data_IF_674363142674
#
_entry.id   IF_674363142674
#
_cell.length_a   1.000
_cell.length_b   1.000
_cell.length_c   1.000
_cell.angle_alpha   90.00
_cell.angle_beta   90.00
_cell.angle_gamma   90.00
#
_symmetry.space_group_name_H-M   'P 1'
#
loop_
_entity.id
_entity.type
_entity.pdbx_description
1 polymer ?
#
# COMPACT_ATOMS: atom_id res chain seq x y z
N UNK A 1 -20.55 -5.33 7.27
CA UNK A 1 -19.46 -5.28 8.47
C UNK A 1 -18.33 -5.84 8.31
N UNK A 2 -17.26 -5.89 8.49
CA UNK A 2 -16.36 -6.78 8.72
C UNK A 2 -16.22 -7.51 10.43
N UNK A 3 -15.88 -8.73 10.10
CA UNK A 3 -15.98 -9.42 11.35
C UNK A 3 -14.63 -9.36 12.00
N UNK A 4 -14.98 -9.61 13.50
CA UNK A 4 -13.67 -9.57 14.41
C UNK A 4 -12.64 -10.36 13.70
N UNK A 5 -11.11 -10.37 14.14
CA UNK A 5 -9.81 -11.63 13.75
C UNK A 5 -10.38 -12.91 14.71
N UNK A 6 -10.99 -12.59 16.03
CA UNK A 6 -11.14 -13.85 16.87
C UNK A 6 -12.60 -14.56 15.77
N UNK A 7 -13.48 -14.24 15.14
CA UNK A 7 -13.89 -15.20 14.01
C UNK A 7 -13.19 -15.32 12.88
N UNK A 8 -12.70 -15.26 12.90
CA UNK A 8 -11.33 -15.94 11.90
C UNK A 8 -10.78 -17.45 11.97
N UNK A 9 -11.27 -18.21 11.51
CA UNK A 9 -10.87 -19.81 11.74
C UNK A 9 -9.28 -19.96 11.92
N UNK A 10 -9.17 -20.69 12.89
CA UNK A 10 -7.74 -20.66 13.49
C UNK A 10 -6.72 -21.59 12.39
N UNK A 11 -7.62 -22.69 12.12
CA UNK A 11 -7.12 -23.34 10.92
C UNK A 11 -6.67 -22.89 9.83
N UNK A 12 -7.42 -21.80 9.11
CA UNK A 12 -7.63 -20.94 7.91
C UNK A 12 -6.18 -19.87 8.23
N UNK A 13 -6.34 -19.60 9.61
CA UNK A 13 -5.06 -18.11 10.09
C UNK A 13 -3.59 -19.41 9.44
N UNK A 14 -3.76 -20.45 10.44
CA UNK A 14 -2.51 -21.10 10.50
C UNK A 14 -1.58 -21.42 8.93
N UNK A 15 -2.31 -21.45 8.10
CA UNK A 15 -2.15 -21.54 6.41
C UNK A 15 -1.49 -20.66 6.02
N UNK A 16 -1.71 -19.30 6.94
CA UNK A 16 -0.71 -18.04 6.01
C UNK A 16 0.84 -17.96 6.05
N UNK A 17 1.43 -17.81 4.48
CA UNK A 17 2.82 -17.97 4.66
C UNK A 17 2.67 -16.57 3.86
N UNK A 18 2.03 -15.91 3.54
CA UNK A 18 2.28 -14.74 2.81
C UNK A 18 1.11 -13.15 3.68
N UNK A 19 1.64 -12.45 4.03
CA UNK A 19 1.54 -11.34 4.81
C UNK A 19 1.87 -10.06 3.92
N UNK A 20 1.04 -9.43 2.71
CA UNK A 20 0.41 -8.65 1.94
C UNK A 20 -0.11 -7.10 3.11
N UNK A 21 0.60 -6.08 3.12
CA UNK A 21 0.37 -4.78 4.27
C UNK A 21 0.30 -3.75 3.23
N UNK A 22 -0.42 -2.41 3.92
CA UNK A 22 -0.39 -1.50 3.65
C UNK A 22 1.17 -0.65 4.75
N UNK A 23 1.22 0.40 4.27
CA UNK A 23 2.11 0.84 5.42
C UNK A 23 1.93 2.38 6.43
N UNK A 24 1.42 3.63 5.27
CA UNK A 24 0.69 4.58 5.85
C UNK A 24 -0.92 4.46 6.70
N UNK A 25 -0.43 4.59 8.22
CA UNK A 25 -1.55 4.26 8.99
C UNK A 25 -1.91 2.41 9.38
N UNK A 26 -1.53 1.64 8.44
CA UNK A 26 -1.35 0.40 8.30
C UNK A 26 -0.27 -0.61 9.49
N UNK A 27 0.85 -0.04 9.25
CA UNK A 27 2.17 -0.51 9.93
C UNK A 27 2.69 0.38 10.49
N UNK A 28 2.21 2.25 10.36
CA UNK A 28 2.80 3.44 11.13
C UNK A 28 1.32 3.40 11.70
N UNK A 29 1.68 4.43 12.52
CA UNK A 29 0.25 5.53 13.34
C UNK A 29 1.21 6.90 13.30
N UNK A 30 -0.03 7.86 12.96
CA UNK A 30 0.00 9.13 13.09
C UNK A 30 1.49 9.06 12.47
N UNK A 31 2.39 9.30 11.36
CA UNK A 31 3.65 9.38 10.56
C UNK A 31 4.40 8.66 11.54
N UNK A 32 4.28 7.34 12.42
CA UNK A 32 5.28 7.16 13.29
C UNK A 32 5.21 5.70 13.55
N UNK A 33 6.15 4.65 13.41
CA UNK A 33 6.55 3.54 13.36
C UNK A 33 6.40 2.62 14.83
N UNK A 34 5.32 2.15 14.88
CA UNK A 34 5.73 1.70 16.68
C UNK A 34 6.56 0.84 16.92
N UNK A 35 7.41 0.45 17.86
CA UNK A 35 8.36 -0.90 18.39
C UNK A 35 7.16 -1.48 17.89
N UNK A 36 6.09 -2.03 18.54
CA UNK A 36 5.35 -3.42 18.33
C UNK A 36 4.80 -3.65 17.09
N UNK A 37 5.27 -2.94 15.77
CA UNK A 37 5.09 -3.39 14.62
C UNK A 37 6.52 -3.80 14.22
N UNK A 38 7.49 -3.01 14.66
CA UNK A 38 8.72 -4.10 14.26
C UNK A 38 9.02 -5.33 14.91
N UNK A 39 8.92 -5.02 15.83
CA UNK A 39 8.90 -6.87 16.63
C UNK A 39 7.53 -7.93 15.86
N UNK A 40 6.96 -6.96 15.89
CA UNK A 40 5.53 -7.89 14.83
C UNK A 40 5.96 -8.45 13.56
N UNK A 41 6.46 -7.80 12.96
CA UNK A 41 7.64 -8.10 12.11
C UNK A 41 8.34 -9.01 11.67
N UNK A 42 9.17 -8.81 12.67
CA UNK A 42 10.36 -9.72 13.01
C UNK A 42 10.12 -11.23 13.32
N UNK A 43 9.31 -11.50 14.33
CA UNK A 43 8.18 -12.46 14.74
C UNK A 43 7.69 -13.31 13.27
N UNK A 44 6.63 -12.66 12.59
CA UNK A 44 6.06 -12.89 11.47
C UNK A 44 7.27 -13.77 10.78
N UNK A 45 8.27 -12.87 10.38
CA UNK A 45 9.70 -13.45 9.58
C UNK A 45 10.19 -14.76 10.27
N UNK A 46 10.02 -14.33 11.60
CA UNK A 46 10.67 -15.78 12.10
C UNK A 46 10.11 -17.19 12.20
N UNK A 47 8.50 -16.89 12.36
CA UNK A 47 7.63 -17.83 12.00
C UNK A 47 7.34 -17.81 10.81
N UNK A 48 7.73 -18.12 9.88
CA UNK A 48 7.75 -18.32 8.61
C UNK A 48 6.71 -17.66 7.49
N UNK A 49 6.41 -16.88 8.02
CA UNK A 49 5.20 -16.06 7.21
C UNK A 49 6.30 -14.48 6.41
N UNK A 50 6.32 -14.65 5.55
CA UNK A 50 6.74 -13.78 4.38
C UNK A 50 5.96 -12.20 4.62
N UNK A 51 6.25 -11.36 5.37
CA UNK A 51 5.66 -9.77 4.87
C UNK A 51 6.12 -9.12 3.96
N UNK A 52 5.23 -8.51 3.10
CA UNK A 52 5.42 -7.49 2.20
C UNK A 52 4.42 -6.55 1.99
N UNK A 53 5.16 -5.41 2.27
CA UNK A 53 4.96 -4.03 2.80
C UNK A 53 3.99 -3.51 0.42
N UNK A 54 2.97 -3.45 0.70
CA UNK A 54 2.73 -2.47 -0.34
C UNK A 54 1.92 -0.91 -0.72
N UNK A 55 2.98 -0.28 -1.29
CA UNK A 55 2.47 1.28 -0.32
C UNK A 55 2.47 2.51 -1.57
N UNK A 56 2.16 3.37 -1.72
CA UNK A 56 1.88 4.83 -2.23
C UNK A 56 3.04 5.19 -1.95
N UNK A 57 4.21 5.15 -0.92
CA UNK A 57 5.57 5.82 -0.67
C UNK A 57 6.42 5.58 -1.97
N UNK A 58 7.29 6.68 -2.08
CA UNK A 58 7.74 6.58 -2.89
C UNK A 58 8.87 6.06 -2.34
N UNK A 59 9.92 5.54 -4.09
CA UNK A 59 11.12 4.47 -4.43
C UNK A 59 11.77 4.65 -3.01
N UNK A 60 12.12 5.86 -2.82
CA UNK A 60 13.43 6.30 -1.45
C UNK A 60 12.53 5.45 -0.21
N UNK A 61 12.05 5.60 0.27
CA UNK A 61 11.03 4.94 1.42
C UNK A 61 11.25 3.52 1.08
N UNK A 62 10.43 3.11 0.15
CA UNK A 62 10.99 1.65 -0.58
C UNK A 62 12.41 0.89 -0.28
N UNK A 63 12.82 1.56 -0.89
CA UNK A 63 14.51 1.47 -0.63
C UNK A 63 15.16 1.04 1.02
N UNK A 64 14.83 2.12 1.69
CA UNK A 64 14.71 1.82 2.84
C UNK A 64 14.08 0.71 3.90
N UNK A 65 12.57 0.48 3.25
CA UNK A 65 12.01 -0.61 4.13
C UNK A 65 12.63 -1.84 3.49
N UNK A 66 13.28 -2.40 2.54
CA UNK A 66 13.73 -3.17 2.17
C UNK A 66 14.92 -3.37 2.37
N UNK A 67 15.67 -2.54 2.92
CA UNK A 67 17.14 -2.77 3.55
C UNK A 67 17.32 -2.61 5.09
N UNK A 68 16.29 -2.14 5.87
CA UNK A 68 16.33 -2.25 7.16
C UNK A 68 15.15 -3.01 7.99
N UNK A 69 13.89 -2.97 7.63
CA UNK A 69 12.86 -3.51 7.76
C UNK A 69 13.02 -4.93 7.86
N UNK A 70 12.41 -5.78 8.77
CA UNK A 70 12.38 -7.70 8.61
C UNK A 70 11.47 -7.72 7.78
N UNK A 71 11.15 -7.60 6.47
CA UNK A 71 10.38 -7.85 5.20
C UNK A 71 10.42 -8.45 3.93
N UNK A 72 10.46 -9.32 3.36
CA UNK A 72 10.70 -10.57 2.33
C UNK A 72 11.27 -9.55 1.22
N UNK A 73 10.37 -8.62 1.24
CA UNK A 73 10.33 -7.39 -0.24
C UNK A 73 9.37 -6.55 -0.44
N UNK A 74 9.92 -5.25 -0.72
CA UNK A 74 8.04 -3.95 -0.99
C UNK A 74 7.91 -3.90 -2.10
N UNK A 75 6.98 -3.48 -2.42
CA UNK A 75 5.90 -3.01 -4.04
C UNK A 75 5.32 -1.56 -3.69
N UNK A 76 6.68 -0.41 -4.22
CA UNK A 76 6.33 0.84 -4.08
C UNK A 76 5.35 1.58 -5.02
N UNK A 77 4.92 2.89 -5.11
CA UNK A 77 4.60 3.59 -5.95
C UNK A 77 2.99 3.41 -6.26
N UNK A 78 2.01 2.20 -5.21
CA UNK A 78 0.98 1.76 -6.22
C UNK A 78 1.03 0.79 -7.05
N UNK A 79 2.20 -0.04 -7.10
CA UNK A 79 2.60 -1.36 -7.70
C UNK A 79 3.52 -1.05 -9.35
N UNK A 80 4.03 0.41 -9.15
CA UNK A 80 5.31 0.85 -10.11
C UNK A 80 6.12 0.17 -10.34
N UNK A 81 7.24 -0.61 -9.35
CA UNK A 81 8.16 -1.07 -9.04
C UNK A 81 7.83 -2.22 -7.91
N UNK A 82 9.08 -3.03 -7.55
CA UNK A 82 9.17 -3.79 -6.16
C UNK A 82 10.58 -3.98 -6.22
N UNK A 83 11.19 -3.84 -5.03
CA UNK A 83 12.32 -4.49 -4.60
C UNK A 83 12.35 -5.71 -3.93
N UNK A 84 13.11 -6.85 -4.57
CA UNK A 84 13.26 -8.36 -2.91
C UNK A 84 14.74 -8.34 -2.58
N UNK A 85 15.28 -8.99 -1.65
CA UNK A 85 16.19 -9.44 -1.61
C UNK A 85 16.68 -10.81 -1.64
N UNK A 86 17.57 -10.75 -2.37
CA UNK A 86 18.29 -12.58 -2.31
C UNK A 86 19.64 -12.41 -2.44
N UNK A 87 20.20 -13.38 -1.72
CA UNK A 87 21.78 -13.54 -1.43
C UNK A 87 22.24 -12.08 -1.29
N UNK A 88 22.04 -11.29 -0.23
CA UNK A 88 22.10 -9.64 0.37
C UNK A 88 22.51 -8.98 -1.32
N UNK A 89 21.86 -9.39 -2.26
CA UNK A 89 21.49 -8.58 -3.36
C UNK A 89 20.12 -7.94 -3.54
N UNK A 90 19.94 -6.46 -3.53
CA UNK A 90 18.76 -5.64 -3.56
C UNK A 90 18.63 -6.03 -5.34
N UNK A 91 17.26 -7.03 -5.77
CA UNK A 91 16.74 -6.73 -7.36
C UNK A 91 15.62 -6.11 -7.46
N UNK A 92 15.33 -5.09 -8.22
CA UNK A 92 13.82 -3.76 -8.82
C UNK A 92 13.64 -4.30 -9.50
N UNK A 93 12.52 -4.65 -9.98
CA UNK A 93 11.88 -4.76 -10.98
C UNK A 93 10.69 -3.80 -11.08
N UNK A 94 10.60 -3.56 -12.92
CA UNK A 94 9.67 -2.38 -12.67
C UNK A 94 8.73 -2.43 -13.57
N UNK A 95 7.07 -2.38 -13.36
CA UNK A 95 6.02 -2.72 -14.88
C UNK A 95 6.30 -2.10 -16.06
N UNK A 96 7.16 -1.42 -16.30
CA UNK A 96 7.58 -0.60 -17.42
C UNK A 96 9.24 -0.67 -17.64
N UNK A 97 9.87 -0.18 -18.37
CA UNK A 97 11.18 0.01 -18.30
C UNK A 97 11.64 1.11 -18.01
N UNK A 98 12.40 1.40 -16.95
CA UNK A 98 12.90 2.67 -15.99
C UNK A 98 12.60 4.50 -16.68
N UNK A 99 13.46 3.75 -18.08
CA UNK A 99 13.84 5.29 -18.80
C UNK A 99 12.29 5.48 -19.14
N UNK A 100 11.15 5.13 -19.34
CA UNK A 100 10.26 5.22 -19.71
C UNK A 100 9.48 5.55 -18.57
N UNK A 101 8.99 4.85 -17.35
CA UNK A 101 8.62 5.81 -16.61
C UNK A 101 8.77 7.03 -16.04
N UNK A 102 10.11 7.14 -15.89
CA UNK A 102 10.69 8.83 -15.69
C UNK A 102 10.33 9.28 -16.83
N UNK A 103 10.03 9.36 -17.87
CA UNK A 103 9.88 10.06 -18.95
C UNK A 103 8.46 10.40 -18.55
N UNK A 104 7.40 9.30 -18.33
CA UNK A 104 6.24 9.51 -17.97
C UNK A 104 5.95 10.28 -16.63
N UNK A 105 6.67 10.25 -15.72
CA UNK A 105 6.39 10.97 -14.31
C UNK A 105 6.62 12.47 -14.79
N UNK A 106 7.36 12.36 -15.37
CA UNK A 106 8.64 14.23 -15.90
C UNK A 106 7.24 14.78 -16.21
N UNK A 107 6.11 14.54 -17.75
CA UNK A 107 5.45 14.94 -18.33
C UNK A 107 4.08 14.87 -17.60
N UNK A 108 3.71 13.93 -16.47
CA UNK A 108 2.32 14.22 -15.32
C UNK A 108 3.13 15.14 -14.62
N UNK A 109 4.15 15.34 -14.17
CA UNK A 109 4.58 16.62 -13.10
C UNK A 109 3.80 17.72 -13.18
N UNK A 110 4.74 18.28 -14.77
CA UNK A 110 3.93 19.52 -15.13
C UNK A 110 2.64 19.58 -15.50
N UNK A 111 1.82 18.04 -15.60
CA UNK A 111 0.42 18.66 -15.83
C UNK A 111 -0.30 18.51 -14.23
N UNK A 112 0.10 18.07 -13.19
CA UNK A 112 -0.74 18.08 -11.91
C UNK A 112 0.37 19.20 -11.67
N UNK A 113 0.90 20.03 -11.82
CA UNK A 113 1.47 21.08 -11.09
C UNK A 113 0.49 22.44 -11.96
N UNK A 114 0.01 22.24 -13.48
CA UNK A 114 -1.09 23.05 -13.92
C UNK A 114 -2.46 22.91 -12.97
N UNK A 115 -2.46 22.01 -12.76
CA UNK A 115 -3.61 21.64 -12.16
C UNK A 115 -4.11 22.62 -10.62
N UNK A 116 -2.80 22.38 -9.64
CA UNK A 116 -2.30 22.39 -8.56
C UNK A 116 -2.49 24.69 -8.53
N UNK A 117 -1.87 24.58 -9.43
CA UNK A 117 -2.13 26.07 -9.92
C UNK A 117 -3.32 27.30 -9.74
N UNK A 118 -4.49 26.34 -9.79
CA UNK A 118 -5.86 26.81 -9.59
C UNK A 118 -6.43 26.49 -8.12
N UNK A 119 -5.28 26.02 -7.23
CA UNK A 119 -5.74 25.96 -5.77
C UNK A 119 -4.36 26.44 -5.18
N UNK A 120 -4.70 27.67 -4.66
CA UNK A 120 -3.90 28.25 -3.63
C UNK A 120 -3.46 27.45 -2.19
N UNK A 121 -2.45 27.52 -2.30
CA UNK A 121 -2.12 26.66 -0.87
C UNK A 121 -1.68 24.86 -0.76
N UNK A 122 -2.19 24.34 -2.44
CA UNK A 122 -1.86 23.24 -2.31
C UNK A 122 -0.81 23.11 -3.29
N UNK A 123 -0.20 21.95 -2.48
CA UNK A 123 1.56 21.45 -2.71
C UNK A 123 1.47 20.03 -2.98
N UNK A 124 2.61 19.57 -3.77
CA UNK A 124 2.91 18.49 -4.50
C UNK A 124 3.27 17.96 -2.32
N UNK A 125 3.78 16.55 -2.39
CA UNK A 125 4.13 15.74 -1.39
C UNK A 125 5.29 16.06 -1.45
N UNK A 126 6.32 16.30 -0.09
CA UNK A 126 7.90 16.52 0.28
C UNK A 126 8.83 16.00 -0.62
N UNK A 127 8.36 14.27 -0.85
CA UNK A 127 9.46 12.93 -1.10
C UNK A 127 9.06 13.29 -2.44
N UNK A 128 8.32 14.25 -3.42
CA UNK A 128 8.30 13.97 -4.86
C UNK A 128 9.48 13.83 -5.42
N UNK A 129 10.84 14.82 -5.22
CA UNK A 129 11.87 13.90 -5.96
C UNK A 129 12.79 12.77 -5.35
N UNK A 130 12.25 12.03 -4.78
CA UNK A 130 12.44 10.65 -4.49
C UNK A 130 11.22 9.59 -5.41
N UNK A 131 10.37 9.96 -6.10
CA UNK A 131 9.09 9.06 -6.57
C UNK A 131 9.61 9.05 -8.00
N UNK A 132 9.16 7.70 -8.51
CA UNK A 132 10.02 7.36 -9.54
C UNK A 132 9.01 7.58 -10.82
N UNK A 133 7.66 6.63 -10.85
CA UNK A 133 6.58 6.45 -11.54
C UNK A 133 5.58 7.81 -11.11
N UNK A 134 4.98 8.06 -9.82
CA UNK A 134 3.82 8.50 -9.72
C UNK A 134 4.27 9.87 -9.04
N UNK A 135 3.25 10.77 -9.39
CA UNK A 135 3.06 12.47 -8.42
C UNK A 135 2.27 12.11 -7.60
N UNK A 136 2.60 12.96 -6.20
CA UNK A 136 1.50 13.13 -5.21
C UNK A 136 1.41 14.50 -4.39
N UNK A 137 0.11 14.37 -4.19
CA UNK A 137 -0.10 15.85 -3.86
C UNK A 137 -0.44 16.10 -2.48
N UNK A 138 -0.05 16.03 -1.98
CA UNK A 138 -0.08 16.54 -0.35
C UNK A 138 -1.68 17.17 0.30
N UNK A 139 -1.99 16.10 1.03
CA UNK A 139 -3.39 16.16 1.54
C UNK A 139 -3.79 15.82 3.30
N UNK A 140 -2.67 15.57 3.58
CA UNK A 140 -2.60 15.50 5.38
C UNK A 140 -1.91 15.18 5.88
N UNK A 141 -0.06 14.81 5.28
CA UNK A 141 1.11 14.67 6.00
C UNK A 141 1.24 15.69 6.71
N UNK A 142 1.74 16.87 6.21
CA UNK A 142 2.37 17.68 7.06
C UNK A 142 1.80 19.31 6.67
N UNK A 143 0.61 18.93 7.12
CA UNK A 143 -0.17 19.87 6.73
C UNK A 143 -1.91 19.50 7.47
N UNK A 144 -2.61 20.44 7.73
CA UNK A 144 -4.11 20.35 7.97
C UNK A 144 -4.85 19.75 6.52
N UNK A 145 -5.32 18.28 7.45
CA UNK A 145 -6.29 17.64 6.85
C UNK A 145 -7.24 18.48 5.39
N UNK A 146 -7.08 18.52 4.28
CA UNK A 146 -8.27 18.66 3.45
C UNK A 146 -9.21 18.37 3.66
N UNK A 147 -10.45 18.80 2.40
CA UNK A 147 -12.08 18.56 3.11
C UNK A 147 -12.54 17.80 2.16
N UNK A 148 -13.27 16.68 2.59
CA UNK A 148 -13.85 15.78 1.66
C UNK A 148 -14.15 15.65 0.31
N UNK A 149 -14.45 17.36 0.33
CA UNK A 149 -15.26 17.84 -1.21
C UNK A 149 -14.25 18.10 -1.93
N UNK A 150 -12.40 19.03 -1.20
CA UNK A 150 -11.59 19.31 -1.69
C UNK A 150 -11.38 18.13 -2.88
N UNK A 151 -10.72 16.90 -2.19
CA UNK A 151 -10.32 15.70 -2.42
C UNK A 151 -10.93 14.96 -3.21
N UNK A 152 -12.74 14.89 -3.36
CA UNK A 152 -12.91 14.58 -4.77
C UNK A 152 -12.83 15.18 -5.71
N UNK A 153 -13.08 16.62 -5.99
CA UNK A 153 -12.80 17.48 -6.99
C UNK A 153 -11.45 17.59 -7.36
N UNK A 154 -10.24 17.06 -6.75
CA UNK A 154 -9.01 16.91 -7.24
C UNK A 154 -8.90 15.54 -7.88
N UNK A 155 -9.35 14.49 -7.24
CA UNK A 155 -9.65 13.54 -7.94
C UNK A 155 -10.36 13.59 -8.95
N UNK A 156 -11.14 13.95 -9.36
CA UNK A 156 -11.99 14.11 -11.13
C UNK A 156 -10.87 15.04 -11.85
N UNK A 157 -10.42 16.03 -11.18
CA UNK A 157 -9.73 16.89 -12.47
C UNK A 157 -8.60 16.17 -12.45
N UNK A 158 -8.28 15.62 -11.66
CA UNK A 158 -6.50 14.67 -12.01
C UNK A 158 -7.13 13.49 -13.12
N UNK A 159 -8.45 12.79 -12.71
CA UNK A 159 -8.30 11.50 -13.50
C UNK A 159 -8.92 12.16 -15.04
N UNK A 160 -8.82 13.44 -15.62
CA UNK A 160 -9.24 13.50 -16.88
C UNK A 160 -7.98 13.85 -17.58
N UNK A 161 -7.00 14.15 -16.75
CA UNK A 161 -5.48 14.13 -17.44
C UNK A 161 -5.04 12.54 -18.31
N UNK A 162 -4.34 12.93 -19.24
CA UNK A 162 -3.78 11.80 -20.15
C UNK A 162 -1.98 12.45 -20.50
N UNK A 163 -1.36 11.25 -20.47
CA UNK A 163 0.55 10.84 -20.74
C UNK A 163 0.31 10.25 -21.97
N UNK A 164 0.78 11.08 -23.24
CA UNK A 164 1.09 10.75 -24.28
C UNK A 164 -0.05 9.33 -25.03
N UNK A 165 -1.50 9.76 -24.51
CA UNK A 165 -2.91 9.55 -25.26
C UNK A 165 -2.97 8.62 -23.87
N UNK A 166 -2.45 7.70 -23.21
CA UNK A 166 -3.22 7.07 -22.13
C UNK A 166 -3.65 7.38 -20.87
N UNK A 167 -4.55 7.06 -20.12
CA UNK A 167 -5.33 7.90 -19.23
C UNK A 167 -4.65 7.63 -17.61
N UNK A 168 -4.71 8.21 -16.91
CA UNK A 168 -4.01 9.01 -15.90
C UNK A 168 -5.14 8.20 -14.91
N UNK A 169 -4.67 7.68 -13.99
CA UNK A 169 -4.78 6.95 -12.68
C UNK A 169 -4.85 7.68 -11.38
N UNK A 170 -5.56 8.18 -10.62
CA UNK A 170 -5.81 9.02 -9.25
C UNK A 170 -6.51 8.32 -8.40
N UNK A 171 -6.14 8.07 -7.07
CA UNK A 171 -6.46 7.59 -5.83
C UNK A 171 -6.01 8.39 -4.57
N UNK A 172 -6.59 8.16 -3.78
CA UNK A 172 -6.49 8.86 -2.01
C UNK A 172 -5.94 7.72 -0.94
N UNK A 173 -5.16 8.47 -0.38
CA UNK A 173 -4.05 7.33 0.87
C UNK A 173 -4.89 8.19 1.81
N UNK A 174 -4.49 7.77 2.90
CA UNK A 174 -4.76 9.14 4.35
C UNK A 174 -3.73 10.00 4.38
N UNK A 175 -3.22 10.45 3.36
CA UNK A 175 -1.70 11.19 3.09
C UNK A 175 -1.82 12.19 2.50
N UNK A 176 -2.16 11.35 0.72
CA UNK A 176 -1.73 12.13 -0.57
C UNK A 176 -3.07 11.36 -1.16
N UNK A 177 -2.72 12.33 -2.53
CA UNK A 177 -3.77 12.13 -3.65
C UNK A 177 -2.41 11.35 -4.47
N UNK A 178 -2.52 10.11 -4.75
CA UNK A 178 -1.31 9.72 -5.67
C UNK A 178 -2.02 9.66 -6.88
N UNK A 179 -0.98 9.75 -8.00
CA UNK A 179 -1.09 10.04 -9.51
C UNK A 179 -0.53 9.82 -10.48
N UNK A 180 -0.66 8.53 -11.34
CA UNK A 180 0.22 7.95 -12.42
C UNK A 180 -0.38 7.78 -13.48
N UNK A 181 0.35 6.95 -14.52
CA UNK A 181 -0.06 5.89 -15.52
C UNK A 181 0.40 4.76 -15.91
N UNK A 182 -0.50 4.01 -16.28
CA UNK A 182 -0.45 2.77 -16.56
C UNK A 182 -1.46 1.69 -15.97
N UNK A 183 -1.18 0.14 -16.21
CA UNK A 183 -1.91 -0.57 -15.45
C UNK A 183 -1.55 -0.90 -14.55
N UNK A 184 -0.73 -0.32 -13.44
CA UNK A 184 -0.11 -1.40 -12.68
C UNK A 184 -0.91 -1.16 -11.45
N UNK A 185 -1.73 -1.82 -10.34
CA UNK A 185 -2.02 -1.46 -9.41
C UNK A 185 -1.48 -2.03 -7.88
N UNK A 186 -1.62 -1.85 -7.03
CA UNK A 186 -1.62 -2.57 -5.53
C UNK A 186 -2.20 -4.24 -5.69
N UNK A 187 -2.83 -4.20 -6.17
CA UNK A 187 -3.35 -5.81 -6.72
C UNK A 187 -2.00 -6.06 -7.99
N UNK A 188 -2.33 -5.48 -8.90
CA UNK A 188 -1.73 -6.57 -10.10
C UNK A 188 0.12 -6.89 -9.96
N UNK A 189 0.35 -5.85 -9.53
CA UNK A 189 2.05 -5.91 -8.85
C UNK A 189 2.23 -6.91 -7.65
N UNK A 190 0.99 -7.25 -6.50
CA UNK A 190 1.43 -7.88 -5.67
C UNK A 190 1.20 -10.03 -5.99
N UNK A 191 -0.05 -9.87 -7.39
CA UNK A 191 -0.15 -11.04 -7.77
C UNK A 191 1.21 -11.48 -8.82
N UNK A 192 1.67 -10.23 -9.36
CA UNK A 192 3.33 -10.89 -10.42
C UNK A 192 4.66 -10.83 -9.17
N UNK A 193 4.37 -10.26 -8.43
CA UNK A 193 5.46 -10.64 -7.26
C UNK A 193 5.26 -11.81 -6.88
N UNK A 194 3.78 -12.11 -6.13
CA UNK A 194 3.53 -13.33 -5.92
C UNK A 194 4.00 -14.78 -6.27
N UNK A 195 3.28 -14.60 -7.84
CA UNK A 195 3.69 -15.70 -8.97
C UNK A 195 5.11 -15.99 -8.96
N UNK A 196 6.25 -15.02 -9.22
CA UNK A 196 7.36 -14.68 -9.36
C UNK A 196 8.56 -15.24 -8.18
N UNK A 197 7.91 -15.02 -6.60
CA UNK A 197 8.24 -15.70 -5.42
C UNK A 197 8.33 -17.46 -5.73
N UNK A 198 7.18 -17.73 -6.15
CA UNK A 198 6.22 -18.86 -5.89
C UNK A 198 6.69 -20.09 -7.22
N UNK A 199 7.48 -19.40 -7.90
CA UNK A 199 7.23 -19.90 -9.29
C UNK A 199 6.23 -21.06 -9.52
N UNK A 200 4.64 -20.53 -9.67
CA UNK A 200 3.83 -21.58 -9.94
C UNK A 200 2.14 -20.43 -8.96
N UNK A 201 1.49 -21.46 -9.24
CA UNK A 201 -0.33 -20.53 -8.68
C UNK A 201 0.13 -20.67 -7.47
N UNK A 202 -0.99 -19.28 -6.99
CA UNK A 202 -0.84 -18.78 -5.71
C UNK A 202 -2.10 -19.35 -4.79
N UNK A 203 -1.77 -20.12 -3.89
CA UNK A 203 -2.70 -20.61 -3.11
C UNK A 203 -3.55 -19.53 -2.34
N UNK A 204 -4.60 -18.93 -2.58
CA UNK A 204 -5.48 -17.97 -1.94
C UNK A 204 -5.38 -18.20 -0.53
N UNK A 205 -5.75 -18.95 0.60
CA UNK A 205 -5.84 -19.70 1.56
C UNK A 205 -4.81 -19.60 2.21
N UNK A 206 -3.06 -19.64 1.67
CA UNK A 206 -2.13 -18.45 2.16
C UNK A 206 -1.97 -17.68 2.44
N UNK A 207 -2.74 -16.60 1.75
CA UNK A 207 -2.37 -14.83 1.46
C UNK A 207 -3.10 -14.60 2.52
N UNK A 208 -2.62 -13.27 3.29
CA UNK A 208 -3.48 -12.82 3.75
C UNK A 208 -3.08 -11.16 3.21
N UNK A 209 -4.09 -10.25 3.85
CA UNK A 209 -3.74 -8.40 3.37
C UNK A 209 -3.96 -8.25 4.53
N UNK A 210 -3.46 -6.70 4.99
CA UNK A 210 -4.00 -5.82 6.11
C UNK A 210 -3.93 -4.05 5.58
N UNK A 211 -4.30 -3.30 5.71
CA UNK A 211 -4.80 -2.03 5.17
C UNK A 211 -5.96 -1.46 5.83
N UNK A 212 -5.82 0.07 5.84
CA UNK A 212 -6.41 1.17 6.17
C UNK A 212 -7.42 2.18 5.75
N UNK A 213 -7.34 2.14 4.26
CA UNK A 213 -8.03 3.10 3.79
C UNK A 213 -8.61 2.88 1.84
N UNK A 214 -9.03 3.46 1.11
CA UNK A 214 -10.04 3.37 -0.02
C UNK A 214 -8.86 2.78 -0.95
N UNK A 215 -7.63 2.76 -1.23
CA UNK A 215 -6.55 2.40 -2.14
C UNK A 215 -6.58 1.23 -1.90
N UNK A 216 -6.74 0.46 -0.71
CA UNK A 216 -6.59 -0.91 -0.11
C UNK A 216 -7.74 -1.91 -0.75
N UNK A 217 -8.97 -1.52 -1.31
CA UNK A 217 -10.05 -1.70 -2.13
C UNK A 217 -9.47 -3.07 -3.18
N UNK A 218 -8.73 -2.91 -3.90
CA UNK A 218 -8.39 -3.84 -4.73
C UNK A 218 -7.69 -4.75 -4.21
N UNK A 219 -6.81 -4.56 -3.02
CA UNK A 219 -6.60 -5.68 -2.30
C UNK A 219 -7.71 -6.66 -1.53
N UNK A 220 -8.09 -5.82 -0.84
CA UNK A 220 -9.38 -6.70 -0.14
C UNK A 220 -10.29 -7.37 -1.26
N UNK A 221 -11.22 -7.03 -2.71
CA UNK A 221 -11.84 -7.68 -3.46
C UNK A 221 -10.63 -9.05 -3.71
N UNK A 222 -9.74 -8.83 -4.04
CA UNK A 222 -8.60 -10.14 -4.34
C UNK A 222 -8.40 -11.61 -3.35
N UNK A 223 -8.07 -10.96 -2.25
CA UNK A 223 -8.01 -11.80 -0.98
C UNK A 223 -8.71 -11.79 0.31
N UNK A 224 -9.30 -12.98 0.27
CA UNK A 224 -10.32 -13.53 1.00
C UNK A 224 -9.70 -12.94 2.26
N UNK A 225 -8.43 -13.40 3.07
CA UNK A 225 -7.80 -13.23 4.15
C UNK A 225 -7.66 -11.76 4.31
N UNK A 226 -8.90 -10.99 4.00
CA UNK A 226 -8.54 -9.87 4.70
C UNK A 226 -9.16 -8.96 5.19
N UNK A 227 -8.05 -8.06 6.00
CA UNK A 227 -7.96 -7.11 7.54
C UNK A 227 -7.89 -5.87 7.23
N UNK A 228 -8.78 -5.09 7.86
CA UNK A 228 -8.84 -3.81 7.98
C UNK A 228 -7.99 -3.53 9.24
N UNK A 229 -7.20 -2.20 9.44
CA UNK A 229 -7.12 -1.82 10.58
C UNK A 229 -8.21 -1.06 11.13
N UNK A 230 -8.62 -1.00 12.75
CA UNK A 230 -9.71 -0.13 13.19
C UNK A 230 -10.01 0.92 12.60
N UNK A 231 -8.60 1.84 12.26
CA UNK A 231 -8.69 3.31 11.47
C UNK A 231 -9.39 3.19 10.11
N UNK A 232 -9.51 2.01 9.52
CA UNK A 232 -10.44 2.01 8.33
C UNK A 232 -12.35 2.34 8.63
N UNK A 233 -12.32 2.58 10.15
CA UNK A 233 -14.04 2.80 10.20
C UNK A 233 -14.66 3.55 9.17
N UNK A 234 -14.24 4.79 8.95
CA UNK A 234 -14.31 6.13 8.25
C UNK A 234 -14.47 5.68 6.66
N UNK A 235 -13.91 4.69 6.12
CA UNK A 235 -13.82 4.95 5.07
C UNK A 235 -14.92 3.50 4.73
N UNK A 236 -15.24 2.74 5.38
CA UNK A 236 -16.20 1.52 5.13
C UNK A 236 -17.44 1.63 4.41
N UNK A 237 -18.36 3.00 4.81
CA UNK A 237 -19.01 3.17 3.84
C UNK A 237 -18.77 3.59 2.04
N UNK A 238 -17.92 3.75 2.05
CA UNK A 238 -17.68 4.22 0.92
C UNK A 238 -16.91 2.85 -0.33
N UNK A 239 -16.15 1.64 0.61
CA UNK A 239 -15.70 0.58 0.27
C UNK A 239 -17.14 -0.15 -0.61
N UNK A 240 -17.09 -1.27 -1.82
CA UNK A 240 -17.71 -1.69 -2.88
C UNK A 240 -16.99 -3.08 -1.92
N UNK A 241 -16.15 -3.18 -1.59
CA UNK A 241 -15.50 -4.33 -1.16
C UNK A 241 -14.85 -4.06 0.12
N UNK A 242 -15.29 -4.24 1.00
CA UNK A 242 -14.38 -3.91 2.33
C UNK A 242 -13.80 -5.36 3.16
N UNK A 243 -13.23 -5.29 3.50
CA UNK A 243 -12.15 -6.50 4.26
C UNK A 243 -12.54 -7.59 5.06
N UNK A 244 -12.68 -8.46 5.40
CA UNK A 244 -13.33 -9.74 5.57
C UNK A 244 -13.20 -9.41 7.39
N UNK A 245 -12.25 -9.05 7.61
CA UNK A 245 -11.94 -9.01 9.06
C UNK A 245 -11.54 -7.55 9.57
N UNK A 246 -11.58 -6.93 10.92
CA UNK A 246 -11.01 -6.04 12.04
C UNK A 246 -10.72 -5.81 13.24
N UNK A 247 -9.24 -5.15 12.86
CA UNK A 247 -9.00 -5.10 14.40
C UNK A 247 -9.13 -4.03 15.20
N UNK A 248 -9.51 -4.59 16.69
CA UNK A 248 -9.69 -3.39 17.48
C UNK A 248 -8.61 -2.43 17.95
N UNK A 249 -7.33 -2.06 17.44
CA UNK A 249 -6.08 -1.46 17.30
C UNK A 249 -5.99 -0.74 16.20
N UNK A 250 -5.55 0.66 16.12
CA UNK A 250 -5.30 1.43 15.03
C UNK A 250 -4.21 1.08 14.67
N UNK A 251 -3.42 1.55 12.97
CA UNK A 251 -2.61 1.69 12.53
C UNK A 251 -1.45 0.53 13.24
N UNK A 252 -0.49 0.30 13.55
CA UNK A 252 0.68 -0.64 13.46
C UNK A 252 0.15 -1.18 14.84
N UNK A 253 -0.24 -0.97 15.93
CA UNK A 253 -0.51 -1.40 16.87
C UNK A 253 -1.50 -2.17 16.77
N UNK A 254 -2.85 -2.54 15.33
CA UNK A 254 -3.68 -3.28 15.10
C UNK A 254 -2.90 -4.10 13.99
N UNK A 255 -2.13 -3.65 13.17
CA UNK A 255 -1.20 -4.67 13.00
C UNK A 255 -0.20 -5.75 13.57
N UNK A 256 0.08 -5.25 14.79
CA UNK A 256 0.58 -6.22 15.77
C UNK A 256 -0.52 -7.40 16.15
N UNK A 257 -1.61 -6.65 16.57
CA UNK A 257 -3.05 -7.32 17.10
C UNK A 257 -3.09 -8.48 16.13
N UNK A 258 -2.86 -7.94 14.87
CA UNK A 258 -3.29 -9.26 13.37
C UNK A 258 -2.14 -10.69 13.63
N UNK A 259 -1.17 -9.61 13.90
CA UNK A 259 0.69 -10.84 13.85
C UNK A 259 0.65 -11.56 15.06
N UNK A 260 -0.08 -10.92 16.36
CA UNK A 260 -0.17 -12.04 17.56
C UNK A 260 -0.72 -13.05 16.80
N UNK A 261 -2.34 -12.74 16.39
CA UNK A 261 -3.42 -13.74 15.98
C UNK A 261 -2.58 -14.88 15.04
N UNK A 262 -1.66 -14.18 14.14
CA UNK A 262 -1.38 -15.13 13.73
C UNK A 262 -0.25 -16.13 13.77
N UNK A 263 0.33 -15.53 14.64
CA UNK A 263 1.34 -16.75 15.29
C UNK A 263 0.50 -17.10 16.60
N UNK A 264 -0.36 -17.14 16.98
CA UNK A 264 -0.87 -18.07 18.01
C UNK A 264 -1.57 -19.29 17.65
N UNK A 265 -1.93 -18.80 16.03
CA UNK A 265 -2.66 -19.77 15.25
C UNK A 265 -1.65 -21.02 14.59
N UNK A 266 -0.63 -20.65 14.98
CA UNK A 266 0.65 -21.56 14.50
C UNK A 266 1.01 -22.46 15.56
N UNK A 267 0.84 -22.11 16.94
CA UNK A 267 1.24 -22.73 18.13
C UNK A 267 -0.05 -24.33 17.89
#
# INVERSE_FOLDING_TARGET
MPKLLTDWSSQAAKRVTWLFTDVDDTLTWRGKLPAETLDAMQQLSLAGINVVPVTGACAGWCDQIARLWPVHGVIGENGAFWITKRQQQFHHHYCVPFSEMRKRQRYLLEQVKQVLASYPGLTLANDQSFRFCDVAVNIAQDRTPLSVELIEELLLQLRQLTVFGDPVQATESSIHINVWTGNHSKRSSSQSYLSQALNGEVNQGEVAYVGDSCNDEPMFSWINNSVGVNNITPYLPKLACPPQYMTRQNGGYGFAELAHFLLSAKE
#
